data_IF_843199899516
#
_entry.id   IF_843199899516
#
_cell.length_a   1.000
_cell.length_b   1.000
_cell.length_c   1.000
_cell.angle_alpha   90.00
_cell.angle_beta   90.00
_cell.angle_gamma   90.00
#
_symmetry.space_group_name_H-M   'P 1'
#
loop_
_entity.id
_entity.type
_entity.pdbx_description
1 polymer ?
#
# COMPACT_ATOMS: atom_id res chain seq x y z
N UNK A 1 -5.57 25.64 -37.39
CA UNK A 1 -5.94 24.33 -36.84
C UNK A 1 -5.08 23.23 -37.84
N UNK A 2 -4.01 22.85 -37.19
CA UNK A 2 -3.02 21.61 -37.59
C UNK A 2 -4.15 20.30 -37.74
N UNK A 3 -4.57 20.13 -38.98
CA UNK A 3 -5.17 18.94 -38.96
C UNK A 3 -4.21 17.54 -38.74
N UNK A 4 -5.09 16.61 -37.21
CA UNK A 4 -3.75 15.39 -36.98
C UNK A 4 -4.15 14.73 -37.86
N UNK A 5 -2.68 14.14 -38.64
CA UNK A 5 -2.39 12.99 -39.45
C UNK A 5 -3.24 12.19 -39.21
N UNK A 6 -3.45 11.19 -40.13
CA UNK A 6 -4.38 9.96 -40.02
C UNK A 6 -3.77 8.73 -40.49
N UNK A 7 -3.47 7.55 -40.32
CA UNK A 7 -3.05 6.41 -40.93
C UNK A 7 -3.18 6.42 -42.25
N UNK A 8 -3.91 6.94 -43.17
CA UNK A 8 -3.93 7.13 -44.54
C UNK A 8 -2.81 7.96 -45.07
N UNK A 9 -2.76 8.46 -44.02
CA UNK A 9 -1.93 9.57 -44.90
C UNK A 9 -0.39 9.21 -44.99
N UNK A 10 0.20 8.08 -43.52
CA UNK A 10 1.17 7.70 -43.24
C UNK A 10 1.32 6.61 -44.25
N UNK A 11 0.42 5.68 -45.16
CA UNK A 11 0.39 5.04 -45.98
C UNK A 11 0.47 5.30 -47.01
N UNK A 12 -0.40 6.39 -47.45
CA UNK A 12 0.25 7.66 -48.91
C UNK A 12 1.72 8.05 -48.60
N UNK A 13 2.31 8.39 -47.54
CA UNK A 13 3.82 8.74 -47.35
C UNK A 13 4.63 8.18 -47.49
N UNK A 14 4.58 6.73 -47.32
CA UNK A 14 5.55 5.43 -47.25
C UNK A 14 5.06 4.64 -48.50
N UNK A 15 4.40 5.15 -49.24
CA UNK A 15 3.82 4.31 -50.82
C UNK A 15 3.67 2.60 -50.36
N UNK A 16 2.98 2.35 -49.51
CA UNK A 16 2.15 1.17 -49.10
C UNK A 16 0.85 1.12 -48.81
N UNK A 17 0.35 -0.29 -48.04
CA UNK A 17 -1.29 0.15 -48.22
C UNK A 17 -1.33 0.16 -46.36
N UNK A 18 -2.53 0.66 -45.98
CA UNK A 18 -2.95 1.05 -44.69
C UNK A 18 -2.62 -0.33 -44.29
N UNK A 19 -3.18 -1.66 -44.37
CA UNK A 19 -2.89 -2.42 -43.62
C UNK A 19 -1.18 -2.64 -43.56
N UNK A 20 -0.42 -2.77 -44.26
CA UNK A 20 0.56 -2.61 -44.22
C UNK A 20 1.60 -1.53 -43.11
N UNK A 21 0.74 -0.36 -43.10
CA UNK A 21 1.25 0.67 -41.88
C UNK A 21 1.16 -0.38 -40.79
N UNK A 22 -0.71 -0.53 -40.18
CA UNK A 22 -1.02 -1.48 -39.32
C UNK A 22 -0.06 -2.28 -38.61
N UNK A 23 0.32 -3.62 -39.62
CA UNK A 23 1.11 -4.72 -39.24
C UNK A 23 2.80 -3.66 -38.96
N UNK A 24 3.21 -2.95 -38.97
CA UNK A 24 4.03 -2.05 -38.79
C UNK A 24 4.25 -1.68 -37.39
N UNK A 25 2.71 -1.66 -36.85
CA UNK A 25 2.70 -0.14 -36.07
C UNK A 25 2.60 -1.15 -35.21
N UNK A 26 1.95 -2.17 -35.41
CA UNK A 26 1.10 -3.19 -34.10
C UNK A 26 2.13 -4.76 -34.04
N UNK A 27 3.16 -4.74 -34.88
CA UNK A 27 4.01 -5.84 -34.93
C UNK A 27 3.53 -7.02 -35.21
N UNK A 28 2.31 -7.61 -36.33
CA UNK A 28 1.21 -8.36 -36.10
C UNK A 28 1.49 -9.14 -37.14
N UNK A 29 2.42 -8.55 -38.34
CA UNK A 29 3.19 -10.11 -38.84
C UNK A 29 4.33 -9.37 -39.73
N UNK A 30 4.90 -10.63 -40.57
CA UNK A 30 6.56 -9.66 -40.57
C UNK A 30 6.43 -9.08 -42.01
N UNK A 31 7.11 -7.74 -42.08
CA UNK A 31 7.76 -6.86 -42.66
C UNK A 31 8.86 -6.08 -43.05
N UNK A 32 9.49 -6.23 -44.36
CA UNK A 32 10.75 -6.17 -44.52
C UNK A 32 10.79 -5.13 -43.66
N UNK A 33 12.65 -4.93 -43.24
CA UNK A 33 13.18 -3.88 -42.34
C UNK A 33 12.99 -2.79 -43.29
N UNK A 34 13.27 -2.80 -44.52
CA UNK A 34 13.45 -1.57 -45.45
C UNK A 34 11.80 -0.63 -45.79
N UNK A 35 10.84 -1.39 -45.63
CA UNK A 35 9.18 -1.49 -45.62
C UNK A 35 9.12 -0.69 -44.19
N UNK A 36 9.58 -1.27 -43.22
CA UNK A 36 9.19 -1.41 -41.96
C UNK A 36 10.12 0.49 -41.54
N UNK A 37 11.24 0.02 -42.33
CA UNK A 37 11.68 1.86 -42.06
C UNK A 37 11.33 2.92 -42.97
N UNK A 38 10.69 2.83 -44.10
CA UNK A 38 10.04 4.12 -44.89
C UNK A 38 8.66 4.07 -44.04
N UNK A 39 7.85 3.16 -43.45
CA UNK A 39 7.04 3.16 -42.56
C UNK A 39 6.80 4.52 -41.48
N UNK A 40 7.93 3.79 -40.27
CA UNK A 40 8.58 4.67 -39.34
C UNK A 40 9.16 5.88 -39.78
N UNK A 41 9.48 6.37 -40.66
CA UNK A 41 10.40 7.64 -41.38
C UNK A 41 9.09 8.52 -41.75
N UNK A 42 7.83 7.82 -42.17
CA UNK A 42 6.64 9.02 -42.80
C UNK A 42 5.83 9.10 -41.21
N UNK A 43 5.53 8.02 -39.98
CA UNK A 43 5.04 7.98 -39.09
C UNK A 43 5.79 9.19 -38.16
N UNK A 44 6.70 9.81 -38.40
CA UNK A 44 7.96 10.71 -37.60
C UNK A 44 7.78 11.86 -38.68
N UNK A 45 8.09 12.17 -39.71
CA UNK A 45 7.93 13.13 -40.18
C UNK A 45 6.42 13.74 -40.66
N UNK A 46 5.68 12.59 -40.24
CA UNK A 46 3.88 13.46 -40.07
C UNK A 46 3.65 13.81 -38.88
N UNK A 47 4.44 13.61 -37.73
CA UNK A 47 4.24 13.77 -36.67
C UNK A 47 2.29 12.58 -35.89
N UNK A 48 2.81 11.50 -36.88
CA UNK A 48 1.15 11.09 -36.96
C UNK A 48 1.65 10.04 -35.34
N UNK A 49 0.74 9.75 -34.44
CA UNK A 49 0.54 9.03 -33.07
C UNK A 49 -1.03 8.60 -33.63
N UNK A 50 -0.67 6.89 -33.43
CA UNK A 50 -1.86 6.26 -33.46
C UNK A 50 -2.87 6.58 -33.11
N UNK A 51 -4.23 6.30 -33.20
CA UNK A 51 -5.02 6.55 -32.70
C UNK A 51 -5.73 5.88 -31.47
N UNK A 52 -6.00 5.77 -29.98
CA UNK A 52 -6.19 5.55 -29.66
C UNK A 52 -7.37 4.85 -29.17
N UNK A 53 -8.97 5.26 -29.73
CA UNK A 53 -10.45 5.15 -30.32
C UNK A 53 -9.84 4.25 -31.38
N UNK A 54 -9.22 4.28 -32.41
CA UNK A 54 -9.26 2.97 -33.73
C UNK A 54 -8.63 1.69 -32.80
N UNK A 55 -7.45 2.28 -32.55
CA UNK A 55 -7.40 0.59 -31.42
C UNK A 55 -8.28 -0.06 -30.47
N UNK A 56 -8.77 0.77 -29.18
CA UNK A 56 -9.84 0.12 -28.75
C UNK A 56 -11.35 0.11 -29.12
N UNK A 57 -11.46 0.12 -30.59
CA UNK A 57 -12.41 -0.22 -31.61
C UNK A 57 -12.15 -1.49 -32.01
N UNK A 58 -11.15 -1.78 -32.76
CA UNK A 58 -11.09 -2.98 -33.01
C UNK A 58 -11.10 -3.99 -32.20
N UNK A 59 -9.67 -3.64 -30.89
CA UNK A 59 -9.28 -4.62 -29.68
C UNK A 59 -10.45 -4.81 -28.54
N UNK A 60 -11.63 -3.80 -28.59
CA UNK A 60 -12.40 -3.77 -27.54
C UNK A 60 -11.65 -3.37 -25.82
N UNK A 61 -10.41 -3.41 -25.85
CA UNK A 61 -9.35 -2.63 -24.96
C UNK A 61 -8.83 -1.44 -25.05
N UNK A 62 -9.28 -0.78 -23.89
CA UNK A 62 -8.15 0.30 -23.92
C UNK A 62 -6.67 0.40 -23.62
N UNK A 63 -5.91 -0.73 -23.20
CA UNK A 63 -4.96 -0.83 -22.64
C UNK A 63 -4.57 0.26 -21.89
N UNK A 64 -5.73 0.46 -20.62
CA UNK A 64 -5.49 1.03 -19.27
C UNK A 64 -5.69 0.48 -18.18
N UNK A 65 -5.24 0.60 -17.27
CA UNK A 65 -5.56 0.06 -15.58
C UNK A 65 -5.69 1.15 -15.05
N UNK A 66 -6.60 1.32 -14.38
CA UNK A 66 -7.03 2.03 -12.79
C UNK A 66 -6.23 2.11 -12.15
N UNK A 67 -5.75 2.68 -10.76
CA UNK A 67 -4.87 2.70 -9.28
C UNK A 67 -5.55 3.39 -8.71
N UNK A 68 -6.86 2.91 -7.86
CA UNK A 68 -6.97 3.69 -6.82
C UNK A 68 -6.72 3.54 -5.32
N UNK A 69 -5.85 4.87 -4.90
CA UNK A 69 -5.06 4.50 -3.72
C UNK A 69 -5.62 5.73 -2.75
N UNK A 70 -5.73 5.43 -1.63
CA UNK A 70 -5.85 6.60 -0.39
C UNK A 70 -5.24 7.86 -0.18
N UNK A 71 -3.77 7.27 -0.88
CA UNK A 71 -2.77 8.45 -0.91
C UNK A 71 -1.06 8.40 -1.60
N UNK A 72 -1.24 9.27 -2.78
CA UNK A 72 -0.12 8.85 -3.41
C UNK A 72 1.23 9.69 -3.13
N UNK A 73 1.10 10.68 -1.57
CA UNK A 73 2.21 11.03 -0.98
C UNK A 73 3.01 9.92 -0.16
N UNK A 74 2.46 8.93 0.58
CA UNK A 74 2.34 7.72 1.52
C UNK A 74 3.40 6.83 0.69
N UNK A 75 4.57 6.60 0.88
CA UNK A 75 5.93 5.69 0.37
C UNK A 75 5.68 4.65 0.17
N UNK A 76 4.61 3.78 1.25
CA UNK A 76 3.87 2.41 0.60
C UNK A 76 3.13 2.50 -0.28
N UNK A 77 2.08 3.35 -0.84
CA UNK A 77 1.84 3.45 -1.66
C UNK A 77 2.06 3.83 -3.31
N UNK A 78 3.00 4.80 -2.75
CA UNK A 78 4.16 4.94 -3.86
C UNK A 78 4.87 4.02 -4.50
N UNK A 79 5.60 2.94 -3.78
CA UNK A 79 5.86 1.75 -4.05
C UNK A 79 5.15 0.71 -4.48
N UNK A 80 3.95 0.47 -4.30
CA UNK A 80 3.27 -0.24 -4.89
C UNK A 80 2.59 -0.08 -5.79
N UNK A 81 2.53 1.35 -6.63
CA UNK A 81 2.30 2.38 -7.76
C UNK A 81 3.55 1.99 -8.92
N UNK A 82 4.70 1.50 -8.52
CA UNK A 82 5.61 1.31 -8.98
C UNK A 82 5.58 0.12 -10.07
N UNK A 83 4.97 -0.89 -8.71
CA UNK A 83 5.52 -2.27 -8.28
C UNK A 83 4.05 -3.02 -9.41
N UNK A 84 2.88 -2.45 -9.23
CA UNK A 84 1.87 -2.74 -10.13
C UNK A 84 2.10 -2.14 -11.85
N UNK A 85 2.64 -1.01 -11.87
CA UNK A 85 2.98 -0.53 -13.30
C UNK A 85 4.12 -1.61 -13.71
N UNK A 86 4.92 -1.88 -13.49
CA UNK A 86 5.89 -2.68 -13.35
C UNK A 86 5.31 -4.09 -13.81
N UNK A 87 4.32 -4.12 -13.78
CA UNK A 87 4.00 -5.98 -14.29
C UNK A 87 3.25 -5.50 -15.15
N UNK A 88 1.94 -4.88 -15.03
CA UNK A 88 0.92 -4.51 -16.19
C UNK A 88 1.88 -3.64 -17.57
N UNK A 89 2.39 -2.95 -17.45
CA UNK A 89 3.09 -2.18 -18.59
C UNK A 89 4.32 -3.45 -19.42
N UNK A 90 4.52 -4.52 -18.88
CA UNK A 90 4.82 -5.92 -19.66
C UNK A 90 3.67 -6.30 -20.50
N UNK A 91 1.94 -6.02 -19.84
CA UNK A 91 1.26 -6.38 -20.68
C UNK A 91 0.74 -5.60 -21.67
N UNK A 92 1.61 -4.38 -21.88
CA UNK A 92 1.41 -3.45 -22.62
C UNK A 92 0.13 -2.24 -22.29
N UNK A 93 -0.14 -2.73 -21.02
CA UNK A 93 -1.28 -1.86 -19.97
C UNK A 93 -0.71 -0.53 -19.92
N UNK A 94 -1.15 1.14 -19.79
CA UNK A 94 -0.77 2.06 -18.85
C UNK A 94 -1.60 2.32 -18.24
N UNK A 95 -0.93 2.74 -16.76
CA UNK A 95 -1.74 3.15 -15.31
C UNK A 95 -2.58 4.49 -15.58
N UNK A 96 -3.23 4.36 -14.74
CA UNK A 96 -4.20 5.93 -14.53
C UNK A 96 -4.59 5.41 -13.03
N UNK A 97 -3.05 7.08 -12.35
CA UNK A 97 -4.24 6.91 -10.45
C UNK A 97 -5.11 7.75 -10.20
N UNK A 98 -5.73 7.68 -9.09
CA UNK A 98 -6.58 8.42 -8.89
C UNK A 98 -6.39 8.29 -7.83
N UNK A 99 -6.19 9.35 -7.00
CA UNK A 99 -5.88 9.82 -5.14
C UNK A 99 -7.58 10.09 -4.65
N UNK A 100 -8.33 9.12 -3.77
CA UNK A 100 -9.07 9.25 -2.55
C UNK A 100 -9.17 9.63 -1.44
N UNK A 101 -7.48 10.51 -1.04
CA UNK A 101 -7.67 11.05 -0.33
C UNK A 101 -8.24 10.22 1.37
N UNK A 102 -8.32 9.00 1.52
CA UNK A 102 -9.55 8.54 2.47
C UNK A 102 -11.20 9.32 2.13
N UNK A 103 -11.40 9.70 1.20
CA UNK A 103 -12.64 10.22 1.39
C UNK A 103 -13.48 9.66 0.60
N UNK A 104 -14.61 8.71 0.75
CA UNK A 104 -15.41 7.88 0.26
C UNK A 104 -16.31 8.44 -0.93
N UNK A 105 -16.74 9.73 -0.94
CA UNK A 105 -17.10 10.72 -2.09
C UNK A 105 -15.89 10.83 -3.16
N UNK A 106 -14.80 11.16 -2.61
CA UNK A 106 -13.84 10.96 -4.04
C UNK A 106 -13.86 9.20 -4.36
N UNK A 107 -13.59 8.43 -4.03
CA UNK A 107 -13.45 6.85 -4.48
C UNK A 107 -14.70 6.57 -5.10
N UNK A 108 -16.13 6.83 -4.58
CA UNK A 108 -16.69 6.53 -5.79
C UNK A 108 -17.11 7.36 -6.88
N UNK A 109 -16.73 8.45 -6.87
CA UNK A 109 -16.71 9.33 -8.19
C UNK A 109 -15.20 8.88 -9.55
N UNK A 110 -14.01 8.51 -8.26
CA UNK A 110 -13.21 7.66 -9.13
C UNK A 110 -13.65 6.48 -9.72
N UNK A 111 -14.11 5.53 -8.92
CA UNK A 111 -14.54 4.31 -9.34
C UNK A 111 -15.28 4.37 -10.89
N UNK A 112 -16.64 5.26 -10.40
CA UNK A 112 -17.20 5.59 -11.79
C UNK A 112 -16.58 6.24 -12.67
N UNK A 113 -15.91 6.88 -13.03
CA UNK A 113 -15.11 7.42 -14.21
C UNK A 113 -14.26 6.71 -14.73
N UNK A 114 -13.63 5.58 -13.89
CA UNK A 114 -12.79 4.84 -14.36
C UNK A 114 -13.39 3.74 -15.35
N UNK A 115 -14.42 3.13 -14.64
CA UNK A 115 -14.98 2.20 -15.20
C UNK A 115 -16.24 2.67 -16.11
N UNK A 116 -16.64 3.91 -16.20
CA UNK A 116 -17.61 4.09 -17.56
C UNK A 116 -16.63 3.99 -18.69
N UNK A 117 -15.09 3.17 -18.81
CA UNK A 117 -15.04 2.93 -20.54
C UNK A 117 -13.63 3.84 -20.64
N UNK A 118 -12.89 3.90 -19.42
CA UNK A 118 -11.61 4.95 -19.74
C UNK A 118 -10.40 3.65 -19.45
N UNK A 119 -11.13 2.76 -18.55
CA UNK A 119 -10.01 1.82 -18.13
C UNK A 119 -10.53 0.40 -18.38
N UNK A 120 -9.78 -1.20 -18.27
CA UNK A 120 -10.07 -2.17 -18.90
C UNK A 120 -10.92 -2.77 -17.42
N UNK A 121 -9.54 -2.50 -16.42
CA UNK A 121 -10.23 -3.16 -14.98
C UNK A 121 -9.39 -2.26 -14.34
N UNK A 122 -9.74 -2.04 -12.78
CA UNK A 122 -9.08 -1.56 -11.34
C UNK A 122 -8.60 -1.75 -10.02
N UNK A 123 -7.07 -1.84 -9.65
CA UNK A 123 -6.84 -2.52 -8.52
C UNK A 123 -6.99 -1.38 -7.95
N UNK A 124 -7.49 -1.32 -6.71
CA UNK A 124 -8.22 -0.32 -5.50
C UNK A 124 -7.72 -0.85 -3.97
N UNK A 125 -7.27 0.28 -3.58
CA UNK A 125 -7.44 0.51 -2.04
C UNK A 125 -8.44 0.56 -1.52
N UNK A 126 -9.04 0.52 -0.70
CA UNK A 126 -10.24 1.06 -0.56
C UNK A 126 -10.34 1.69 0.79
N UNK A 127 -11.56 3.21 0.76
CA UNK A 127 -11.66 3.55 1.63
C UNK A 127 -13.07 3.14 2.50
N UNK A 128 -13.65 2.48 1.38
CA UNK A 128 -15.17 1.56 1.96
C UNK A 128 -15.09 0.76 2.66
N UNK A 129 -16.12 0.73 3.21
CA UNK A 129 -15.97 -0.64 4.71
C UNK A 129 -16.45 -1.64 4.08
N UNK A 130 -17.54 -1.31 3.00
CA UNK A 130 -18.06 -2.41 2.19
C UNK A 130 -18.11 -3.02 0.73
N UNK A 131 -18.55 -4.31 0.18
CA UNK A 131 -17.91 -4.10 -1.66
C UNK A 131 -19.41 -3.50 -2.26
N UNK A 132 -20.24 -3.46 -1.42
CA UNK A 132 -21.96 -3.20 -2.20
C UNK A 132 -21.78 -1.76 -2.63
N UNK A 133 -20.74 -0.93 -1.69
CA UNK A 133 -21.06 0.74 -1.88
C UNK A 133 -20.29 0.95 -3.23
N UNK A 134 -18.98 0.11 -3.21
CA UNK A 134 -17.98 -0.04 -4.75
C UNK A 134 -18.39 -0.62 -5.90
N UNK A 135 -19.48 -1.35 -5.44
CA UNK A 135 -20.44 -2.22 -7.27
C UNK A 135 -21.28 -1.69 -7.91
N UNK A 136 -21.75 -0.74 -6.79
CA UNK A 136 -22.70 0.48 -7.12
C UNK A 136 -22.13 1.43 -8.21
N UNK A 137 -21.35 1.37 -8.58
CA UNK A 137 -20.11 2.45 -9.27
C UNK A 137 -20.08 1.60 -10.51
N UNK A 138 -20.20 0.61 -10.86
CA UNK A 138 -19.53 0.46 -11.75
C UNK A 138 -20.34 -0.95 -13.09
N UNK A 139 -19.86 -1.09 -13.83
CA UNK A 139 -20.90 -2.50 -14.28
C UNK A 139 -20.84 -3.72 -13.85
N UNK A 140 -21.53 -4.72 -13.76
CA UNK A 140 -21.25 -6.06 -13.59
C UNK A 140 -20.03 -6.43 -14.23
N UNK A 141 -19.76 -7.44 -13.44
CA UNK A 141 -18.69 -8.08 -14.17
C UNK A 141 -17.27 -7.56 -14.59
N UNK A 142 -17.22 -5.86 -13.84
CA UNK A 142 -16.05 -5.32 -14.45
C UNK A 142 -14.75 -6.10 -13.03
N UNK A 143 -13.78 -5.66 -13.96
CA UNK A 143 -12.30 -6.25 -13.43
C UNK A 143 -12.31 -5.72 -12.66
N UNK A 144 -11.65 -6.50 -11.41
CA UNK A 144 -11.41 -5.59 -9.96
C UNK A 144 -10.97 -6.42 -9.17
N UNK A 145 -9.49 -5.79 -8.77
CA UNK A 145 -8.90 -6.44 -7.47
C UNK A 145 -8.56 -5.47 -5.87
N UNK A 146 -9.14 -5.85 -5.38
CA UNK A 146 -8.40 -5.02 -4.03
C UNK A 146 -7.65 -5.17 -3.07
N UNK A 147 -6.80 -4.40 -2.54
CA UNK A 147 -5.47 -4.90 -1.98
C UNK A 147 -5.44 -3.77 -0.36
N UNK A 148 -4.69 -4.07 0.09
CA UNK A 148 -4.30 -3.85 1.80
C UNK A 148 -5.30 -4.10 2.04
N UNK A 149 -6.53 -2.96 2.14
CA UNK A 149 -8.11 -3.19 3.05
C UNK A 149 -8.79 -4.58 2.79
N UNK A 150 -9.45 -4.77 3.59
CA UNK A 150 -10.41 -5.74 3.50
C UNK A 150 -11.40 -5.03 3.80
N UNK A 151 -12.34 -5.42 3.08
CA UNK A 151 -14.22 -4.75 3.23
C UNK A 151 -15.18 -6.15 4.04
N UNK A 152 -15.63 -5.82 4.79
CA UNK A 152 -16.68 -6.26 5.44
C UNK A 152 -16.93 -7.86 4.95
N UNK A 153 -17.46 -7.81 3.60
CA UNK A 153 -18.11 -8.80 3.12
C UNK A 153 -16.67 -9.75 2.03
N UNK A 154 -16.19 -10.77 2.38
CA UNK A 154 -14.73 -10.82 1.87
C UNK A 154 -15.10 -12.12 0.54
N UNK A 155 -16.33 -11.55 -0.25
CA UNK A 155 -16.68 -12.63 -1.31
C UNK A 155 -15.67 -11.72 -2.67
N UNK A 156 -13.87 -11.44 -2.68
CA UNK A 156 -13.67 -10.35 -3.82
C UNK A 156 -12.24 -11.02 -3.56
N UNK A 157 -11.95 -10.73 -5.11
CA UNK A 157 -10.38 -10.84 -5.26
C UNK A 157 -9.88 -9.39 -4.68
N UNK A 158 -8.87 -10.06 -3.69
CA UNK A 158 -7.75 -9.37 -2.71
C UNK A 158 -6.37 -10.00 -2.59
N UNK A 159 -5.54 -9.07 -2.51
CA UNK A 159 -4.10 -9.35 -1.66
C UNK A 159 -4.19 -8.20 -0.72
N UNK A 160 -3.94 -9.26 0.47
CA UNK A 160 -3.45 -8.09 1.60
C UNK A 160 -2.27 -8.61 2.46
N UNK A 161 -1.75 -7.84 3.14
CA UNK A 161 -0.98 -8.02 4.12
C UNK A 161 -1.77 -8.79 5.57
N UNK A 162 -0.96 -9.58 6.19
CA UNK A 162 -1.46 -10.63 7.06
C UNK A 162 -0.34 -10.43 8.44
N UNK A 163 -0.30 -9.01 9.03
CA UNK A 163 0.64 -8.85 10.10
C UNK A 163 0.12 -9.22 11.33
N UNK A 164 -0.69 -10.18 11.46
CA UNK A 164 -0.86 -10.97 12.55
C UNK A 164 0.25 -11.06 13.80
N UNK A 165 0.71 -12.26 13.12
CA UNK A 165 1.92 -12.97 13.98
C UNK A 165 2.93 -12.02 13.96
N UNK A 166 3.29 -11.07 13.49
CA UNK A 166 4.53 -10.51 13.68
C UNK A 166 4.34 -9.50 14.32
N UNK A 167 3.14 -8.54 14.39
CA UNK A 167 2.89 -7.71 15.24
C UNK A 167 2.73 -8.48 16.59
N UNK A 168 2.35 -10.01 16.97
CA UNK A 168 2.21 -10.62 18.14
C UNK A 168 3.31 -10.76 18.49
N UNK A 169 4.06 -11.09 18.08
CA UNK A 169 5.75 -11.61 18.00
C UNK A 169 6.41 -10.22 19.16
N UNK A 170 6.42 -8.96 17.95
CA UNK A 170 7.04 -7.73 18.61
C UNK A 170 6.44 -7.20 19.55
N UNK A 171 4.78 -7.43 20.12
CA UNK A 171 4.48 -7.24 21.34
C UNK A 171 4.83 -8.20 22.70
N UNK A 172 4.65 -9.44 22.49
CA UNK A 172 5.34 -10.26 22.96
C UNK A 172 6.48 -9.92 23.92
N UNK A 173 7.77 -9.43 22.88
CA UNK A 173 8.86 -9.25 23.17
C UNK A 173 8.92 -8.13 23.90
N UNK A 174 8.50 -6.94 23.51
CA UNK A 174 8.53 -6.24 24.31
C UNK A 174 7.77 -6.13 26.09
N UNK A 175 6.78 -7.16 26.16
CA UNK A 175 6.55 -6.99 27.34
C UNK A 175 7.21 -8.33 28.14
N UNK A 176 7.74 -9.22 27.56
CA UNK A 176 9.36 -9.96 28.51
C UNK A 176 10.50 -9.39 28.44
N UNK A 177 10.43 -8.46 27.67
CA UNK A 177 11.30 -7.17 28.30
C UNK A 177 11.69 -6.52 29.37
N UNK A 178 10.34 -5.84 30.08
CA UNK A 178 9.84 -5.57 30.74
C UNK A 178 8.66 -4.40 30.56
N UNK A 179 8.89 -3.87 29.49
CA UNK A 179 7.98 -2.94 28.58
C UNK A 179 5.87 -3.32 29.41
N UNK A 180 5.59 -2.32 30.22
CA UNK A 180 4.28 -2.98 30.75
C UNK A 180 3.05 -1.58 30.03
N UNK A 181 3.86 -0.73 29.79
CA UNK A 181 2.83 0.46 28.99
C UNK A 181 3.12 0.87 27.84
N UNK A 182 2.61 0.59 27.11
CA UNK A 182 3.52 0.15 24.97
C UNK A 182 1.70 0.94 24.99
N UNK A 183 2.36 1.99 24.20
CA UNK A 183 1.98 3.35 23.66
C UNK A 183 1.24 2.50 22.36
N UNK A 184 0.07 2.70 21.36
CA UNK A 184 -0.39 2.36 20.43
C UNK A 184 -0.81 3.04 19.37
N UNK A 185 0.42 3.36 18.58
CA UNK A 185 -0.59 4.38 17.39
C UNK A 185 -1.18 3.79 16.52
N UNK A 186 -2.55 4.22 15.89
CA UNK A 186 -2.55 3.19 14.95
C UNK A 186 -3.40 4.19 14.40
N UNK A 187 -3.91 3.90 12.92
CA UNK A 187 -4.97 5.02 11.84
C UNK A 187 -6.41 5.11 12.41
N UNK A 188 -7.20 5.57 11.42
CA UNK A 188 -8.65 5.56 12.01
C UNK A 188 -9.34 3.87 12.30
N UNK A 189 -10.26 4.03 13.17
CA UNK A 189 -10.93 2.62 13.37
C UNK A 189 -11.63 1.92 12.25
N UNK A 190 -12.27 2.36 11.43
CA UNK A 190 -13.27 1.70 10.41
C UNK A 190 -12.11 1.34 9.47
N UNK A 191 -10.93 1.60 9.43
CA UNK A 191 -10.25 0.65 8.60
C UNK A 191 -9.67 -0.17 9.02
N UNK A 192 -9.50 -1.71 8.30
CA UNK A 192 -9.65 -2.79 8.57
C UNK A 192 -8.20 -3.33 9.24
N UNK A 193 -7.14 -2.80 8.15
CA UNK A 193 -6.35 -3.27 8.56
C UNK A 193 -5.88 -2.33 10.43
N UNK A 194 -6.26 -1.08 10.67
CA UNK A 194 -6.41 -0.34 12.06
C UNK A 194 -7.23 -1.26 13.01
N UNK A 195 -8.51 -2.30 12.56
CA UNK A 195 -9.27 -2.84 13.44
C UNK A 195 -8.39 -3.96 13.77
N UNK A 196 -7.69 -4.86 12.61
CA UNK A 196 -7.41 -5.91 13.26
C UNK A 196 -5.87 -6.09 13.83
N UNK A 197 -5.24 -5.09 13.86
CA UNK A 197 -4.15 -4.48 14.54
C UNK A 197 -4.42 -4.38 16.19
N UNK A 198 -5.47 -3.37 16.24
CA UNK A 198 -5.74 -3.04 17.61
C UNK A 198 -6.59 -4.70 18.06
N UNK A 199 -6.93 -5.26 17.38
CA UNK A 199 -7.59 -6.31 17.76
C UNK A 199 -6.31 -7.45 18.43
N UNK A 200 -5.28 -7.38 17.69
CA UNK A 200 -3.69 -8.57 17.99
C UNK A 200 -3.52 -7.65 19.52
N UNK A 201 -3.17 -6.53 19.42
CA UNK A 201 -2.96 -6.04 20.91
C UNK A 201 -3.64 -5.97 22.11
N UNK A 202 -5.03 -5.98 21.81
CA UNK A 202 -5.75 -6.38 22.83
C UNK A 202 -5.29 -7.56 23.56
N UNK A 203 -5.32 -8.52 22.42
CA UNK A 203 -5.28 -10.15 22.78
C UNK A 203 -4.17 -10.35 23.66
N UNK A 204 -3.30 -9.76 23.04
CA UNK A 204 -1.79 -10.15 23.83
C UNK A 204 -1.84 -9.09 24.91
N UNK A 205 -2.39 -7.81 25.49
CA UNK A 205 -2.30 -7.38 26.59
C UNK A 205 -2.84 -7.93 27.96
N UNK A 206 -4.15 -8.80 27.04
CA UNK A 206 -5.26 -9.66 28.00
C UNK A 206 -4.12 -10.40 28.73
N UNK A 207 -3.68 -11.91 27.17
CA UNK A 207 -2.85 -12.47 27.35
C UNK A 207 -1.41 -12.13 28.78
N UNK A 208 -1.00 -11.41 28.54
CA UNK A 208 -0.36 -10.92 29.82
C UNK A 208 -0.77 -9.96 31.11
N UNK A 209 -2.30 -10.07 31.23
CA UNK A 209 -2.60 -9.44 32.22
C UNK A 209 -2.23 -8.26 32.71
N UNK A 210 -2.33 -6.80 31.10
CA UNK A 210 -2.34 -5.58 31.32
C UNK A 210 -3.69 -5.00 31.11
N UNK A 211 -4.33 -4.80 31.88
CA UNK A 211 -5.68 -4.23 32.09
C UNK A 211 -5.63 -2.85 31.77
N UNK A 212 -4.78 -2.06 31.62
CA UNK A 212 -4.81 -0.63 31.41
C UNK A 212 -4.63 -0.16 29.91
N UNK A 213 -4.20 -1.10 29.17
CA UNK A 213 -3.39 -0.78 27.85
C UNK A 213 -4.72 -0.05 27.39
N UNK A 214 -6.25 -0.05 27.11
CA UNK A 214 -6.92 0.80 26.20
C UNK A 214 -6.73 2.38 26.27
N UNK A 215 -6.01 2.59 27.64
CA UNK A 215 -6.02 4.10 27.97
C UNK A 215 -4.44 4.65 26.86
N UNK A 216 -4.27 3.64 26.61
CA UNK A 216 -2.48 3.69 25.45
C UNK A 216 -2.90 3.45 23.88
N UNK A 217 -4.21 3.37 23.73
CA UNK A 217 -4.34 3.65 21.94
C UNK A 217 -4.49 5.02 21.87
N UNK A 218 -3.70 5.20 20.79
CA UNK A 218 -3.95 6.37 20.01
C UNK A 218 -4.54 6.34 18.37
N UNK A 219 -5.64 6.87 18.09
CA UNK A 219 -6.18 6.93 16.40
C UNK A 219 -5.36 8.21 16.14
N UNK A 220 -5.01 8.18 15.07
CA UNK A 220 -4.52 8.95 14.22
C UNK A 220 -5.34 9.43 12.73
N UNK A 221 -5.82 10.34 12.95
CA UNK A 221 -7.05 10.72 11.79
C UNK A 221 -5.68 12.18 11.12
N UNK A 222 -6.19 12.09 9.74
CA UNK A 222 -5.28 13.30 8.89
C UNK A 222 -5.97 14.71 9.78
N UNK A 223 -7.00 15.06 10.17
CA UNK A 223 -7.41 16.19 11.04
C UNK A 223 -6.57 16.16 12.28
N UNK A 224 -6.03 15.35 12.82
CA UNK A 224 -5.63 15.55 14.21
C UNK A 224 -4.13 15.92 14.10
N UNK A 225 -3.38 16.38 15.31
CA UNK A 225 -2.08 16.55 15.10
C UNK A 225 -1.40 15.31 15.75
N UNK A 226 -1.23 14.48 14.75
CA UNK A 226 -0.41 13.66 15.56
C UNK A 226 0.71 13.32 16.33
N UNK A 227 1.43 14.72 16.53
CA UNK A 227 2.97 15.01 17.11
C UNK A 227 2.44 15.05 19.04
N UNK A 228 0.67 15.72 18.69
CA UNK A 228 0.13 15.75 20.24
C UNK A 228 -0.53 14.57 20.87
N UNK A 229 -0.92 13.63 20.02
CA UNK A 229 -1.00 12.24 19.78
C UNK A 229 0.12 11.31 20.81
N UNK A 230 1.54 11.34 20.35
CA UNK A 230 2.56 10.91 20.84
C UNK A 230 3.17 11.63 22.30
N UNK A 231 3.05 12.65 22.12
CA UNK A 231 3.18 13.67 23.78
C UNK A 231 2.10 12.87 24.24
N UNK A 232 1.21 13.36 24.35
CA UNK A 232 0.12 12.04 25.44
C UNK A 232 0.36 10.54 25.69
N UNK A 233 0.86 10.04 24.87
CA UNK A 233 1.80 8.53 25.27
C UNK A 233 2.62 8.79 26.04
N UNK A 234 3.46 9.64 25.86
CA UNK A 234 4.53 9.65 26.50
C UNK A 234 4.05 10.42 28.32
N UNK A 235 3.44 11.62 27.88
CA UNK A 235 2.15 12.29 29.20
C UNK A 235 1.76 10.77 30.17
N UNK A 236 1.21 9.90 29.56
CA UNK A 236 0.71 8.52 30.27
C UNK A 236 1.98 7.90 30.73
N UNK A 237 2.84 8.03 30.63
CA UNK A 237 4.45 6.95 31.08
C UNK A 237 4.39 6.03 30.63
N UNK A 238 4.44 5.99 29.34
CA UNK A 238 4.64 4.98 27.86
C UNK A 238 6.20 5.09 27.83
N UNK A 239 6.82 3.88 27.98
CA UNK A 239 7.85 3.80 27.92
C UNK A 239 8.75 2.91 26.81
N UNK A 240 7.42 2.72 25.76
CA UNK A 240 7.73 1.86 24.74
C UNK A 240 6.21 2.40 23.95
N UNK A 241 6.69 2.49 22.62
CA UNK A 241 5.57 3.05 21.52
C UNK A 241 5.45 2.00 20.11
N UNK A 242 4.55 1.69 19.96
CA UNK A 242 4.90 1.07 18.12
C UNK A 242 3.48 1.45 17.31
N UNK A 243 4.07 1.99 16.43
CA UNK A 243 3.44 2.74 15.27
C UNK A 243 3.35 1.80 14.24
N UNK A 244 1.81 1.85 13.69
CA UNK A 244 1.10 0.98 12.97
C UNK A 244 0.94 1.24 11.80
N UNK A 245 2.05 2.32 11.24
CA UNK A 245 2.24 2.64 9.66
C UNK A 245 3.95 3.16 9.10
N UNK A 246 4.26 3.40 8.09
CA UNK A 246 5.68 3.74 8.18
C UNK A 246 5.75 5.30 7.92
N UNK A 247 4.17 6.37 8.19
CA UNK A 247 4.25 7.85 8.32
C UNK A 247 3.95 7.80 9.81
N UNK A 248 3.52 6.99 10.62
CA UNK A 248 3.62 6.99 11.86
C UNK A 248 4.44 6.81 12.71
N UNK A 249 5.41 6.30 12.31
CA UNK A 249 6.58 5.37 12.74
C UNK A 249 7.76 6.69 12.88
N UNK A 250 7.54 7.29 11.20
CA UNK A 250 7.90 8.75 11.51
C UNK A 250 7.58 9.62 12.38
N UNK A 251 6.61 10.45 12.44
CA UNK A 251 6.07 10.96 13.66
C UNK A 251 6.65 10.56 14.74
N UNK A 252 6.22 9.28 15.79
CA UNK A 252 7.20 9.02 16.38
C UNK A 252 8.69 9.48 16.53
N UNK A 253 9.33 8.57 15.39
CA UNK A 253 10.63 8.50 15.48
C UNK A 253 11.06 10.22 15.65
N UNK A 254 10.51 11.44 14.84
CA UNK A 254 10.55 12.77 14.96
C UNK A 254 10.78 13.56 16.03
N UNK A 255 9.44 12.74 17.06
CA UNK A 255 9.33 13.49 18.16
C UNK A 255 10.24 13.15 18.78
N UNK A 256 10.97 11.94 19.09
CA UNK A 256 11.90 11.40 19.77
C UNK A 256 13.05 12.43 19.53
N UNK A 257 13.45 12.56 18.60
CA UNK A 257 14.58 13.30 18.00
C UNK A 257 14.38 14.82 18.54
N UNK A 258 13.22 15.36 18.17
CA UNK A 258 12.74 16.84 18.58
C UNK A 258 13.33 16.92 20.27
N UNK A 259 12.55 16.05 21.01
CA UNK A 259 12.74 16.00 22.59
C UNK A 259 14.03 15.27 23.14
N UNK A 260 15.03 15.25 22.37
CA UNK A 260 16.51 14.65 22.65
C UNK A 260 16.24 13.62 23.24
N UNK A 261 15.19 12.35 23.20
CA UNK A 261 14.93 11.19 23.93
C UNK A 261 16.24 10.13 23.04
N UNK A 262 16.53 9.61 24.67
CA UNK A 262 17.90 8.87 23.88
C UNK A 262 16.92 6.85 23.47
N UNK A 263 16.78 6.92 22.03
CA UNK A 263 15.91 5.44 21.33
C UNK A 263 16.47 4.08 22.39
N UNK A 264 15.90 3.54 22.41
CA UNK A 264 16.53 2.48 23.47
C UNK A 264 16.64 2.01 24.25
N UNK A 265 16.74 3.77 24.97
CA UNK A 265 17.40 3.79 27.01
C UNK A 265 16.41 4.28 27.32
N UNK A 266 15.96 5.54 26.75
CA UNK A 266 14.57 6.22 27.57
C UNK A 266 13.03 5.86 26.96
N UNK A 267 13.19 5.37 25.78
CA UNK A 267 11.80 5.14 24.77
C UNK A 267 12.68 4.20 23.91
N UNK A 268 11.47 3.05 23.72
CA UNK A 268 11.51 1.92 23.08
C UNK A 268 10.13 2.51 21.53
N UNK A 269 10.83 2.00 20.34
CA UNK A 269 9.57 2.61 19.48
C UNK A 269 9.76 1.36 18.34
N UNK A 270 8.69 0.62 18.23
CA UNK A 270 8.34 -0.27 17.27
C UNK A 270 7.48 0.61 16.01
N UNK A 271 8.11 -0.18 15.08
CA UNK A 271 7.43 0.06 13.50
C UNK A 271 6.96 -0.73 12.68
N UNK A 272 5.87 -0.17 11.88
CA UNK A 272 5.41 -0.97 10.66
C UNK A 272 6.08 -0.37 9.43
N UNK A 273 6.75 -0.99 8.67
CA UNK A 273 7.52 -0.16 7.49
C UNK A 273 7.76 -0.77 6.58
N UNK A 274 8.04 -0.19 5.62
CA UNK A 274 8.68 -0.35 3.94
C UNK A 274 9.76 -1.01 4.18
N UNK A 275 10.62 -1.67 2.85
CA UNK A 275 11.57 -2.37 2.55
C UNK A 275 12.62 -1.31 2.30
N UNK A 276 12.39 0.18 2.14
CA UNK A 276 12.76 1.30 1.98
C UNK A 276 13.61 2.33 3.11
N UNK A 277 12.35 2.09 3.94
CA UNK A 277 12.49 2.70 5.53
C UNK A 277 13.32 1.96 6.32
N UNK A 278 13.57 0.95 5.90
CA UNK A 278 14.17 -0.65 7.08
C UNK A 278 15.48 -0.08 6.72
N UNK A 279 15.69 -0.12 5.49
CA UNK A 279 17.29 0.63 5.55
C UNK A 279 17.93 1.51 5.56
N UNK A 280 16.87 2.45 5.83
CA UNK A 280 17.49 3.98 6.41
C UNK A 280 17.74 3.92 7.96
N UNK A 281 16.36 3.11 8.38
CA UNK A 281 16.81 3.12 10.13
C UNK A 281 16.63 1.76 11.38
N UNK A 282 16.91 1.05 10.22
CA UNK A 282 16.93 -0.63 10.50
C UNK A 282 17.69 -0.64 11.86
N UNK A 283 18.50 -0.16 12.29
CA UNK A 283 19.95 0.00 13.73
C UNK A 283 19.58 0.09 14.81
N UNK A 284 18.27 0.63 15.18
CA UNK A 284 17.44 0.96 15.78
C UNK A 284 16.10 0.63 17.12
N UNK A 285 15.44 0.20 15.98
CA UNK A 285 13.98 -0.53 16.12
C UNK A 285 13.45 -1.58 15.72
N UNK A 286 12.67 -2.17 16.36
CA UNK A 286 12.28 -3.10 16.62
C UNK A 286 10.93 -3.05 14.65
N UNK A 287 11.26 -3.73 13.74
CA UNK A 287 10.05 -3.38 12.99
C UNK A 287 9.64 -4.56 12.16
N UNK A 288 8.06 -4.58 11.66
CA UNK A 288 7.30 -5.44 11.10
C UNK A 288 7.27 -5.04 9.54
N UNK A 289 7.74 -5.62 8.73
CA UNK A 289 7.84 -5.46 7.09
C UNK A 289 6.52 -6.23 6.77
N UNK A 290 6.11 -4.94 5.99
CA UNK A 290 4.82 -5.49 5.29
C UNK A 290 5.86 -5.90 3.74
N UNK A 291 4.88 -6.98 2.77
CA UNK A 291 5.30 -7.12 1.73
C UNK A 291 5.03 -6.84 0.50
N UNK A 292 5.02 -5.38 0.15
CA UNK A 292 4.47 -4.32 -0.76
C UNK A 292 4.66 -4.51 -2.17
N UNK A 293 5.66 -4.91 -2.12
CA UNK A 293 5.89 -5.00 -3.38
C UNK A 293 5.71 -6.48 -4.04
N UNK A 294 5.51 -7.41 -3.11
CA UNK A 294 5.07 -8.62 -3.72
C UNK A 294 3.36 -8.23 -4.27
N UNK A 295 2.89 -8.15 -3.30
CA UNK A 295 1.33 -7.21 -3.21
C UNK A 295 1.42 -6.78 -4.23
N UNK A 296 1.83 -5.82 -4.68
CA UNK A 296 1.96 -4.60 -6.15
C UNK A 296 1.74 -5.45 -7.39
N UNK A 297 3.06 -6.69 -7.52
CA UNK A 297 3.11 -7.43 -8.08
C UNK A 297 2.20 -8.92 -8.72
N UNK A 298 1.54 -8.89 -7.41
CA UNK A 298 0.50 -10.03 -7.28
C UNK A 298 -1.13 -9.29 -8.08
N UNK A 299 -1.18 -7.81 -7.43
CA UNK A 299 -2.14 -7.16 -7.76
C UNK A 299 -1.88 -6.89 -9.10
N UNK A 300 -1.18 -6.88 -10.17
CA UNK A 300 -0.74 -6.43 -11.32
C UNK A 300 -1.20 -7.47 -12.13
N UNK A 301 -0.57 -8.66 -11.82
CA UNK A 301 -0.94 -10.03 -12.59
C UNK A 301 -2.04 -10.67 -12.57
N UNK A 302 -2.98 -9.83 -11.39
CA UNK A 302 -4.46 -10.91 -10.88
C UNK A 302 -5.15 -9.77 -12.21
N UNK A 303 -4.93 -8.47 -11.93
CA UNK A 303 -5.70 -7.47 -12.68
C UNK A 303 -5.70 -7.92 -14.01
N UNK A 304 -4.42 -8.46 -14.40
CA UNK A 304 -4.24 -8.55 -15.89
C UNK A 304 -4.75 -10.00 -16.85
N UNK A 305 -4.89 -11.17 -15.71
CA UNK A 305 -5.15 -12.28 -15.14
C UNK A 305 -6.80 -12.01 -15.55
N UNK A 306 -7.67 -11.21 -15.04
CA UNK A 306 -8.95 -10.98 -14.65
C UNK A 306 -9.70 -10.13 -15.72
N UNK A 307 -8.92 -9.28 -16.58
CA UNK A 307 -9.31 -8.81 -18.02
C UNK A 307 -9.32 -9.77 -19.02
N UNK A 308 -8.33 -11.09 -19.04
CA UNK A 308 -8.55 -11.46 -19.94
C UNK A 308 -9.93 -12.66 -19.93
N UNK A 309 -9.93 -13.21 -18.50
CA UNK A 309 -11.56 -14.02 -18.28
C UNK A 309 -11.89 -13.22 -17.16
N UNK A 310 -12.90 -12.78 -17.02
CA UNK A 310 -13.56 -12.26 -16.15
C UNK A 310 -14.65 -12.92 -15.29
N UNK A 311 -14.80 -14.39 -15.91
CA UNK A 311 -15.02 -14.92 -14.60
C UNK A 311 -13.95 -15.83 -13.87
N UNK A 312 -12.72 -15.24 -14.11
CA UNK A 312 -11.75 -16.07 -13.13
C UNK A 312 -11.99 -15.70 -11.86
N UNK A 313 -11.46 -16.54 -10.49
CA UNK A 313 -11.33 -15.87 -9.45
C UNK A 313 -10.48 -16.30 -8.85
N UNK A 314 -10.23 -15.38 -7.92
CA UNK A 314 -8.96 -16.04 -7.19
C UNK A 314 -8.90 -15.68 -5.77
N UNK A 315 -9.91 -15.41 -4.98
CA UNK A 315 -9.88 -15.44 -3.34
C UNK A 315 -9.52 -14.23 -3.33
N UNK A 316 -8.81 -14.22 -1.43
CA UNK A 316 -8.03 -13.40 -0.80
C UNK A 316 -6.95 -13.98 -0.87
N UNK A 317 -5.71 -13.38 -1.57
CA UNK A 317 -4.80 -13.84 -1.43
C UNK A 317 -3.81 -13.16 0.28
N UNK A 318 -3.11 -13.67 1.34
CA UNK A 318 -3.06 -12.96 2.33
C UNK A 318 -1.39 -13.42 2.37
N UNK A 319 -0.81 -12.75 2.15
CA UNK A 319 0.99 -12.42 2.13
C UNK A 319 1.50 -12.35 3.74
N UNK A 320 2.04 -12.98 4.24
CA UNK A 320 2.84 -12.92 5.42
C UNK A 320 3.77 -11.63 5.84
N UNK A 321 3.44 -10.57 6.64
CA UNK A 321 4.67 -10.15 7.60
C UNK A 321 5.42 -10.41 8.19
N UNK A 322 6.47 -9.95 7.96
CA UNK A 322 7.58 -10.39 9.22
C UNK A 322 8.47 -9.70 10.19
N UNK A 323 8.69 -10.08 10.94
CA UNK A 323 9.02 -9.25 12.43
C UNK A 323 10.41 -9.65 12.40
N UNK A 324 11.39 -8.38 12.18
CA UNK A 324 12.81 -8.36 12.88
C UNK A 324 12.78 -7.25 14.02
N UNK A 325 13.40 -8.07 15.30
CA UNK A 325 13.60 -7.72 16.62
C UNK A 325 14.87 -6.57 16.57
N UNK A 326 15.46 -7.05 15.51
CA UNK A 326 17.40 -5.98 15.26
C UNK A 326 18.14 -6.36 16.70
N UNK A 327 19.13 -6.32 16.58
CA UNK A 327 20.73 -6.35 17.30
C UNK A 327 20.60 -5.14 18.54
N UNK A 328 20.22 -4.01 17.87
CA UNK A 328 20.47 -3.21 18.70
C UNK A 328 19.62 -2.75 19.60
N UNK A 329 18.29 -3.18 19.45
CA UNK A 329 17.17 -3.57 20.03
C UNK A 329 17.10 -3.91 21.02
N UNK A 330 17.42 -5.60 20.77
CA UNK A 330 17.91 -6.76 22.00
C UNK A 330 19.03 -6.58 22.92
N UNK A 331 20.08 -5.86 22.31
CA UNK A 331 20.92 -5.16 23.63
C UNK A 331 20.83 -4.51 24.67
N UNK A 332 19.70 -3.34 23.85
CA UNK A 332 19.31 -2.65 24.80
C UNK A 332 18.34 -2.98 25.84
N UNK A 333 17.23 -3.61 25.41
CA UNK A 333 16.32 -4.38 26.31
C UNK A 333 16.79 -5.41 27.39
N UNK A 334 18.21 -5.72 27.14
CA UNK A 334 18.89 -7.00 27.69
C UNK A 334 18.82 -5.93 29.15
N UNK A 335 19.13 -4.59 28.82
CA UNK A 335 19.59 -3.58 30.22
C UNK A 335 18.74 -3.88 30.60
N UNK A 336 17.59 -3.39 30.25
CA UNK A 336 15.82 -2.72 30.87
C UNK A 336 15.49 -4.35 31.89
N UNK A 337 15.68 -5.95 31.59
CA UNK A 337 15.31 -6.25 32.66
C UNK A 337 16.59 -6.56 33.86
N UNK A 338 18.11 -6.26 33.29
CA UNK A 338 18.77 -5.77 34.17
C UNK A 338 18.50 -4.75 35.61
N UNK A 339 17.80 -3.99 34.95
CA UNK A 339 17.34 -3.06 36.28
C UNK A 339 16.03 -2.79 37.05
N UNK A 340 14.62 -3.75 36.36
CA UNK A 340 13.57 -3.95 36.81
C UNK A 340 13.82 -4.64 38.35
N UNK A 341 14.56 -5.22 38.57
CA UNK A 341 14.47 -6.16 39.93
C UNK A 341 15.00 -5.56 41.78
N UNK A 342 15.25 -4.10 40.98
CA UNK A 342 15.56 -3.05 42.46
C UNK A 342 14.74 -2.31 43.37
N UNK A 343 12.87 -2.18 42.34
CA UNK A 343 12.50 -1.20 43.54
C UNK A 343 11.25 -2.38 44.20
N UNK A 344 11.41 -3.69 44.52
CA UNK A 344 10.61 -4.04 45.58
C UNK A 344 10.94 -5.08 46.43
N UNK A 345 11.61 -4.25 47.56
CA UNK A 345 11.73 -4.25 48.96
C UNK A 345 12.40 -3.19 50.14
N UNK A 346 11.46 -2.42 50.27
CA UNK A 346 12.16 -1.40 51.48
C UNK A 346 11.19 -0.71 52.39
N UNK A 347 10.06 -1.62 52.65
CA UNK A 347 9.25 -1.08 53.92
C UNK A 347 10.17 -1.05 55.03
N UNK A 348 11.07 -0.15 55.69
CA UNK A 348 11.54 -0.04 56.80
C UNK A 348 10.26 -0.03 57.82
N UNK A 349 10.09 -1.12 58.93
CA UNK A 349 9.93 -1.37 60.08
C UNK A 349 10.90 -0.10 61.03
N UNK A 350 10.02 0.44 61.41
CA UNK A 350 10.87 1.32 62.50
C UNK A 350 9.61 2.11 63.28
N UNK A 351 8.95 1.81 64.48
CA UNK A 351 8.66 2.19 65.96
C UNK A 351 7.20 3.22 65.36
#
# INVERSE_FOLDING_TARGET
MHMKAKITDVAQRANVSISTVSHVLNHTRFVSEETRKKVMDAVEELGYSPDASGRTFRTGKKMMIGLVVPDITNSVFASLIEDVDDVISKHGYNLVISNTRDCLKTEKQAVRNLASGVVDGIVIAPTSEDFQTIKQQMPDKFPMIFMDRVLSDRNYDSVIADCQEATAKMLREMIENGFRKIGFLVGVPWISSTYERVKIYRQIMEQYEIPESEQYIRYIDRQKDSYDEVGKLFAAGCTAIVATNTAMTHIVLNYVEDKNLKLGEEIVVGGFVDSDFANRFMYKIPVVYEPMEEMGKLAGEMIVEKIEDKNKKFSVKALLCEYDSNDFYRKQAAKYKGTGNTDSTQTKSTL
#
